data_IF_688415240854
#
_entry.id   IF_688415240854
#
_cell.length_a   1.000
_cell.length_b   1.000
_cell.length_c   1.000
_cell.angle_alpha   90.00
_cell.angle_beta   90.00
_cell.angle_gamma   90.00
#
_symmetry.space_group_name_H-M   'P 1'
#
loop_
_entity.id
_entity.type
_entity.pdbx_description
1 polymer ?
#
# COMPACT_ATOMS: atom_id res chain seq x y z
N UNK A 1 -18.46 -27.30 -7.53
CA UNK A 1 -16.97 -26.20 -7.17
C UNK A 1 -17.27 -26.56 -5.51
N UNK A 2 -15.80 -26.47 -5.09
CA UNK A 2 -15.86 -26.31 -3.10
C UNK A 2 -16.29 -25.00 -2.73
N UNK A 3 -16.96 -24.55 -1.77
CA UNK A 3 -17.08 -23.25 -1.05
C UNK A 3 -16.81 -22.87 0.10
N UNK A 4 -16.13 -22.14 0.46
CA UNK A 4 -16.06 -22.08 2.30
C UNK A 4 -16.94 -21.24 2.71
N UNK A 5 -17.58 -21.49 3.63
CA UNK A 5 -18.41 -20.22 4.61
C UNK A 5 -17.06 -20.43 5.98
N UNK A 6 -16.73 -18.86 6.06
CA UNK A 6 -16.67 -18.34 6.66
C UNK A 6 -16.82 -17.29 7.56
N UNK A 7 -16.78 -17.02 9.16
CA UNK A 7 -17.04 -16.22 9.87
C UNK A 7 -16.09 -15.20 10.07
N UNK A 8 -15.58 -14.38 10.25
CA UNK A 8 -14.71 -13.21 10.57
C UNK A 8 -15.41 -12.22 12.14
N UNK A 9 -14.12 -12.08 12.80
CA UNK A 9 -14.70 -11.73 14.23
C UNK A 9 -13.40 -10.70 14.33
N UNK A 10 -13.89 -9.72 14.38
CA UNK A 10 -13.11 -8.78 14.83
C UNK A 10 -13.04 -8.61 16.38
N UNK A 11 -11.58 -9.15 17.07
CA UNK A 11 -10.78 -9.36 18.35
C UNK A 11 -11.23 -8.17 19.48
N UNK A 12 -10.85 -8.37 20.64
CA UNK A 12 -11.11 -6.72 21.78
C UNK A 12 -12.36 -5.90 21.64
N UNK A 13 -12.79 -5.95 21.12
CA UNK A 13 -14.25 -5.42 20.38
C UNK A 13 -15.64 -5.65 21.48
N UNK A 14 -16.49 -5.26 22.00
CA UNK A 14 -17.44 -6.11 22.50
C UNK A 14 -18.53 -4.78 22.69
N UNK A 15 -20.13 -4.55 22.26
CA UNK A 15 -20.50 -5.86 21.40
C UNK A 15 -19.89 -6.46 20.01
N UNK A 16 -19.69 -7.75 19.65
CA UNK A 16 -19.24 -7.82 18.54
C UNK A 16 -19.47 -7.47 17.02
N UNK A 17 -18.26 -7.13 16.36
CA UNK A 17 -17.69 -6.56 15.12
C UNK A 17 -17.73 -7.80 13.90
N UNK A 18 -18.77 -8.09 13.67
CA UNK A 18 -18.53 -9.53 12.11
C UNK A 18 -19.32 -9.55 11.17
N UNK A 19 -18.46 -10.33 10.50
CA UNK A 19 -19.15 -11.15 8.89
C UNK A 19 -19.36 -12.54 8.66
N UNK A 20 -20.32 -12.91 8.26
CA UNK A 20 -20.49 -13.94 7.36
C UNK A 20 -20.31 -14.39 5.99
N UNK A 21 -19.89 -14.67 5.91
CA UNK A 21 -19.23 -14.62 4.12
C UNK A 21 -19.07 -15.85 3.32
N UNK A 22 -19.16 -16.39 2.14
CA UNK A 22 -18.64 -17.46 1.32
C UNK A 22 -17.76 -16.73 -0.01
N UNK A 23 -16.92 -17.67 0.28
CA UNK A 23 -16.05 -18.12 -1.65
C UNK A 23 -15.21 -19.22 -1.60
N UNK A 24 -14.59 -18.63 -2.96
CA UNK A 24 -13.71 -19.81 -3.72
C UNK A 24 -12.56 -20.40 -2.86
N UNK A 25 -12.19 -21.42 -2.53
CA UNK A 25 -11.39 -22.15 -1.56
C UNK A 25 -10.02 -21.36 -2.33
N UNK A 26 -9.66 -21.95 -3.83
CA UNK A 26 -8.58 -21.71 -4.30
C UNK A 26 -8.22 -19.81 -4.53
N UNK A 27 -8.93 -19.43 -4.00
CA UNK A 27 -8.29 -18.04 -3.44
C UNK A 27 -6.73 -17.81 -3.07
N UNK A 28 -5.87 -17.20 -3.30
CA UNK A 28 -4.71 -16.40 -2.76
C UNK A 28 -5.20 -15.73 -1.53
N UNK A 29 -4.46 -16.07 -0.56
CA UNK A 29 -4.67 -15.20 0.55
C UNK A 29 -4.25 -13.90 0.47
N UNK A 30 -3.72 -13.20 -0.60
CA UNK A 30 -4.12 -11.74 -1.18
C UNK A 30 -5.41 -11.50 -1.74
N UNK A 31 -5.77 -12.41 -2.23
CA UNK A 31 -7.31 -11.91 -2.48
C UNK A 31 -8.21 -12.43 -1.38
N UNK A 32 -8.34 -13.12 -0.56
CA UNK A 32 -8.81 -13.25 0.75
C UNK A 32 -8.97 -12.37 1.42
N UNK A 33 -7.59 -11.24 1.45
CA UNK A 33 -7.12 -9.79 2.17
C UNK A 33 -8.25 -8.69 1.39
N UNK A 34 -8.35 -8.86 0.24
CA UNK A 34 -9.21 -7.60 -0.66
C UNK A 34 -11.13 -8.45 -0.20
N UNK A 35 -10.81 -9.83 0.06
CA UNK A 35 -12.43 -9.86 0.00
C UNK A 35 -12.60 -9.47 1.56
N UNK A 36 -11.75 -9.67 1.89
CA UNK A 36 -12.51 -9.08 3.97
C UNK A 36 -12.45 -7.54 4.19
N UNK A 37 -11.52 -6.49 3.18
CA UNK A 37 -11.51 -5.58 3.19
C UNK A 37 -12.95 -4.91 2.70
N UNK A 38 -13.35 -5.80 1.92
CA UNK A 38 -15.03 -4.93 1.31
C UNK A 38 -16.22 -5.52 2.35
N UNK A 39 -15.88 -6.94 2.99
CA UNK A 39 -17.26 -6.94 4.12
C UNK A 39 -16.85 -6.50 5.09
N UNK A 40 -16.07 -5.83 5.88
CA UNK A 40 -15.34 -5.19 6.40
C UNK A 40 -15.80 -3.98 5.99
N UNK A 41 -15.24 -3.25 5.64
CA UNK A 41 -15.61 -1.66 4.72
C UNK A 41 -15.00 -0.80 5.15
N UNK A 42 -13.49 -1.42 4.55
CA UNK A 42 -11.95 -0.91 4.80
C UNK A 42 -11.62 -0.49 3.60
N UNK A 43 -10.87 0.50 3.52
CA UNK A 43 -10.10 0.63 2.37
C UNK A 43 -8.36 0.68 1.62
N UNK A 44 -8.19 0.01 2.00
CA UNK A 44 -6.65 -1.21 2.02
C UNK A 44 -5.76 -0.32 2.29
N UNK A 45 -5.51 0.72 3.51
CA UNK A 45 -4.54 1.86 2.99
C UNK A 45 -3.47 1.04 3.63
N UNK A 46 -3.50 -0.19 4.65
CA UNK A 46 -2.61 -0.40 5.52
C UNK A 46 -1.79 -1.71 4.73
N UNK A 47 -0.98 -2.10 5.79
CA UNK A 47 -0.26 -3.79 5.97
C UNK A 47 -0.96 -4.56 6.63
N UNK A 48 -1.02 -6.22 5.96
CA UNK A 48 -1.95 -6.83 6.74
C UNK A 48 -1.23 -8.22 6.79
N UNK A 49 -1.53 -9.35 7.56
CA UNK A 49 -0.56 -10.42 7.59
C UNK A 49 -1.98 -11.54 7.95
N UNK A 50 -1.75 -12.77 7.91
CA UNK A 50 -2.87 -13.95 8.48
C UNK A 50 -1.66 -15.01 9.19
N UNK A 51 -1.99 -15.58 10.37
CA UNK A 51 -1.55 -16.31 11.37
C UNK A 51 -2.29 -17.73 10.78
N UNK A 52 -1.26 -18.54 10.07
CA UNK A 52 -2.27 -20.16 9.88
C UNK A 52 -1.35 -21.27 10.54
N UNK A 53 -1.47 -22.10 11.16
CA UNK A 53 -0.90 -23.19 11.51
C UNK A 53 0.85 -22.51 11.55
N UNK A 54 1.48 -21.76 12.76
CA UNK A 54 2.36 -21.00 13.08
C UNK A 54 3.18 -20.50 11.26
N UNK A 55 2.35 -20.19 10.36
CA UNK A 55 2.74 -19.47 9.29
C UNK A 55 2.29 -18.36 9.21
N UNK A 56 3.27 -17.20 9.35
CA UNK A 56 2.89 -15.80 8.69
C UNK A 56 2.87 -15.49 7.14
N UNK A 57 1.55 -15.44 7.08
CA UNK A 57 1.78 -15.28 5.30
C UNK A 57 1.03 -13.59 5.02
N UNK A 58 1.94 -12.90 4.64
CA UNK A 58 1.78 -11.55 4.44
C UNK A 58 2.40 -10.92 3.09
N UNK A 59 2.55 -9.58 2.18
CA UNK A 59 3.45 -9.46 1.07
C UNK A 59 4.21 -9.46 1.49
N UNK A 60 5.50 -10.32 1.28
CA UNK A 60 6.90 -9.78 1.35
C UNK A 60 7.28 -8.40 1.15
N UNK A 61 8.42 -7.79 2.06
CA UNK A 61 8.77 -6.38 1.62
C UNK A 61 9.81 -6.72 1.19
N UNK A 62 10.35 -6.30 0.23
CA UNK A 62 11.52 -6.72 -0.30
C UNK A 62 12.84 -5.81 0.46
N UNK A 63 12.68 -4.47 1.56
CA UNK A 63 13.65 -3.68 1.72
C UNK A 63 13.82 -4.64 3.27
N UNK A 64 12.76 -5.26 4.24
CA UNK A 64 12.66 -6.03 5.33
C UNK A 64 13.78 -6.99 5.09
N UNK A 65 14.94 -7.23 6.07
CA UNK A 65 15.17 -8.45 5.96
C UNK A 65 14.70 -9.23 6.61
N UNK A 66 14.09 -10.39 6.57
CA UNK A 66 13.56 -11.50 7.20
C UNK A 66 13.69 -11.25 8.58
N UNK A 67 13.02 -10.56 9.73
CA UNK A 67 13.27 -10.70 10.96
C UNK A 67 12.69 -12.15 11.55
N UNK A 68 13.49 -12.80 11.84
CA UNK A 68 12.87 -13.85 12.41
C UNK A 68 11.89 -13.40 13.61
N UNK A 69 10.62 -13.03 13.59
CA UNK A 69 9.43 -12.72 14.53
C UNK A 69 9.17 -14.27 14.83
N UNK A 70 10.00 -15.16 16.06
CA UNK A 70 9.95 -16.26 16.32
C UNK A 70 9.78 -17.26 15.41
N UNK A 71 9.31 -18.56 15.51
CA UNK A 71 9.39 -19.88 14.69
C UNK A 71 8.47 -19.53 13.93
N UNK A 72 7.87 -19.10 13.42
CA UNK A 72 6.54 -18.78 12.43
C UNK A 72 7.52 -18.96 10.35
N UNK A 73 6.94 -19.65 9.78
CA UNK A 73 7.79 -19.62 8.51
C UNK A 73 7.22 -18.16 7.68
N UNK A 74 7.58 -17.74 7.24
CA UNK A 74 7.43 -16.21 6.40
C UNK A 74 6.68 -17.20 4.72
N UNK A 75 5.20 -16.91 4.74
CA UNK A 75 5.23 -16.76 3.21
C UNK A 75 4.49 -15.84 2.69
N UNK A 76 4.27 -15.63 0.77
CA UNK A 76 4.15 -15.01 0.21
C UNK A 76 2.13 -15.22 -0.22
N UNK A 77 1.54 -13.96 0.45
CA UNK A 77 -0.36 -13.95 0.47
C UNK A 77 -0.29 -14.00 -1.33
N UNK A 78 0.50 -13.42 -1.80
CA UNK A 78 0.37 -13.52 -3.56
C UNK A 78 0.32 -14.56 -4.03
N UNK A 79 0.84 -15.51 -3.50
CA UNK A 79 1.16 -17.22 -3.88
C UNK A 79 0.69 -18.04 -3.03
N UNK A 80 0.47 -18.14 -1.82
CA UNK A 80 -0.27 -19.06 -0.85
C UNK A 80 -1.88 -19.37 -1.11
N UNK A 81 -2.41 -20.36 -1.13
CA UNK A 81 -3.98 -20.19 -1.60
C UNK A 81 -4.40 -21.11 -0.43
N UNK A 82 -5.49 -20.51 0.02
CA UNK A 82 -6.35 -20.81 1.07
C UNK A 82 -6.51 -22.07 1.60
N UNK A 83 -7.24 -22.73 0.62
CA UNK A 83 -7.48 -24.56 0.93
C UNK A 83 -5.87 -24.95 1.23
N UNK A 84 -4.50 -25.03 0.65
CA UNK A 84 -3.55 -25.57 1.52
C UNK A 84 -3.49 -25.42 2.22
N UNK A 85 -3.78 -24.73 3.02
CA UNK A 85 -3.49 -24.51 4.66
C UNK A 85 -4.80 -24.24 5.51
N UNK A 86 -5.88 -24.20 5.12
CA UNK A 86 -7.17 -24.45 5.99
C UNK A 86 -8.21 -24.94 5.19
N UNK A 87 -8.60 -26.45 5.93
CA UNK A 87 -9.51 -27.46 4.89
C UNK A 87 -10.07 -28.20 5.90
N UNK A 88 -10.72 -28.03 7.16
CA UNK A 88 -11.02 -28.57 8.22
C UNK A 88 -12.07 -27.61 8.85
N UNK A 89 -13.38 -28.13 8.61
CA UNK A 89 -14.56 -27.09 9.26
C UNK A 89 -13.76 -26.96 11.02
N UNK A 90 -14.36 -25.73 11.19
CA UNK A 90 -13.70 -25.24 12.88
C UNK A 90 -12.38 -25.03 12.93
N UNK A 91 -11.57 -25.13 11.83
CA UNK A 91 -9.99 -24.77 11.85
C UNK A 91 -10.36 -22.57 11.67
N UNK A 92 -9.49 -22.38 12.97
CA UNK A 92 -9.27 -20.79 13.53
C UNK A 92 -8.08 -20.79 12.81
N UNK A 93 -7.98 -19.43 12.05
CA UNK A 93 -6.60 -18.58 11.98
C UNK A 93 -7.35 -17.10 12.00
N UNK A 94 -5.71 -16.69 12.11
CA UNK A 94 -5.93 -14.94 12.65
C UNK A 94 -5.63 -13.96 11.33
N UNK A 95 -6.21 -12.71 11.48
CA UNK A 95 -6.03 -11.96 10.09
C UNK A 95 -5.80 -11.05 10.94
N UNK A 96 -4.69 -9.90 11.03
CA UNK A 96 -4.38 -8.70 11.40
C UNK A 96 -3.98 -7.49 10.04
N UNK A 97 -4.77 -6.83 10.52
CA UNK A 97 -4.85 -5.29 9.74
C UNK A 97 -4.05 -4.02 10.03
N UNK A 98 -3.88 -3.45 9.92
CA UNK A 98 -2.74 -2.31 10.05
C UNK A 98 -1.86 -2.69 11.19
N UNK A 99 -0.63 -2.83 11.07
CA UNK A 99 0.51 -3.02 11.97
C UNK A 99 0.42 -1.86 12.95
N UNK A 100 -0.19 -0.40 12.69
CA UNK A 100 -0.25 0.74 13.62
C UNK A 100 -1.73 0.19 14.56
N UNK A 101 -2.62 0.58 14.01
CA UNK A 101 -3.72 0.63 14.98
C UNK A 101 -3.91 -1.04 15.47
N UNK A 102 -3.39 -2.51 14.97
CA UNK A 102 -3.19 -3.62 15.09
C UNK A 102 -4.29 -4.18 15.58
N UNK A 103 -5.68 -4.02 14.51
CA UNK A 103 -6.90 -4.34 13.88
C UNK A 103 -6.67 -6.21 13.79
N UNK A 104 -6.90 -7.20 15.08
CA UNK A 104 -6.86 -8.44 14.82
C UNK A 104 -8.15 -9.06 14.70
N UNK A 105 -8.64 -10.11 14.13
CA UNK A 105 -9.34 -11.13 13.60
C UNK A 105 -9.27 -12.08 13.63
N UNK A 106 -10.15 -13.08 14.59
CA UNK A 106 -10.52 -14.44 13.98
C UNK A 106 -11.50 -14.70 13.08
N UNK A 107 -11.10 -15.73 12.24
CA UNK A 107 -11.58 -16.18 10.98
C UNK A 107 -11.91 -17.39 11.14
N UNK A 108 -12.97 -18.41 11.33
CA UNK A 108 -13.22 -19.54 11.53
C UNK A 108 -13.79 -19.83 10.21
N UNK A 109 -13.18 -21.25 10.01
CA UNK A 109 -13.89 -22.00 8.68
C UNK A 109 -15.15 -22.82 8.73
N UNK A 110 -16.69 -22.23 8.88
CA UNK A 110 -17.64 -22.62 9.49
C UNK A 110 -18.57 -24.04 8.66
N UNK A 111 -18.27 -24.29 7.36
CA UNK A 111 -18.40 -25.09 6.56
C UNK A 111 -17.35 -25.42 5.13
N UNK A 112 -17.67 -26.51 4.58
CA UNK A 112 -16.99 -26.68 3.18
C UNK A 112 -18.45 -27.14 2.33
N UNK A 113 -18.93 -26.74 1.49
CA UNK A 113 -19.97 -26.64 1.19
C UNK A 113 -19.87 -27.28 -0.40
N UNK A 114 -20.28 -28.13 -0.85
CA UNK A 114 -20.43 -28.65 -2.63
C UNK A 114 -21.25 -28.36 -3.34
N UNK A 115 -21.13 -27.14 -3.41
CA UNK A 115 -22.30 -26.37 -4.75
C UNK A 115 -21.58 -26.75 -6.15
N UNK A 116 -22.78 -26.47 -7.22
CA UNK A 116 -22.33 -26.30 -8.62
C UNK A 116 -22.49 -24.76 -9.02
N UNK A 117 -23.47 -24.16 -8.27
CA UNK A 117 -24.12 -22.70 -9.20
C UNK A 117 -24.25 -21.33 -8.70
N UNK A 118 -23.89 -21.43 -6.97
CA UNK A 118 -24.25 -20.06 -6.44
C UNK A 118 -22.76 -19.04 -6.53
N UNK A 119 -23.78 -17.98 -6.81
CA UNK A 119 -22.86 -16.55 -6.83
C UNK A 119 -22.15 -16.41 -5.67
N UNK A 120 -20.33 -16.44 -5.64
CA UNK A 120 -19.43 -16.10 -5.37
C UNK A 120 -18.39 -15.37 -5.50
N UNK A 121 -17.59 -14.47 -4.78
CA UNK A 121 -17.91 -14.27 -3.10
C UNK A 121 -19.40 -13.54 -3.13
N UNK A 122 -19.59 -13.76 -1.68
CA UNK A 122 -21.18 -13.07 -1.19
C UNK A 122 -21.14 -12.58 0.47
N UNK A 123 -21.11 -11.95 0.85
CA UNK A 123 -21.67 -11.79 2.33
C UNK A 123 -23.21 -12.53 3.01
N UNK A 124 -23.17 -13.28 3.61
CA UNK A 124 -24.42 -14.04 4.09
C UNK A 124 -24.86 -13.27 5.06
N UNK A 125 -24.27 -12.42 6.12
CA UNK A 125 -24.43 -12.13 7.21
C UNK A 125 -23.77 -11.30 7.56
N UNK A 126 -24.01 -10.01 8.87
CA UNK A 126 -23.36 -9.68 9.83
C UNK A 126 -23.33 -8.73 10.44
N UNK A 127 -23.21 -8.06 11.32
CA UNK A 127 -23.24 -6.81 12.34
C UNK A 127 -21.91 -5.64 13.16
N UNK A 128 -22.88 -4.99 13.11
CA UNK A 128 -22.38 -3.57 13.56
C UNK A 128 -21.23 -2.99 11.96
N UNK A 129 -20.87 -1.73 12.18
CA UNK A 129 -20.23 -0.98 11.09
C UNK A 129 -18.64 -1.34 12.19
N UNK A 130 -17.72 -1.43 10.99
CA UNK A 130 -16.68 -1.71 11.35
C UNK A 130 -15.89 -0.32 12.10
N UNK A 131 -14.54 -0.07 12.77
CA UNK A 131 -13.80 0.95 13.06
C UNK A 131 -13.59 1.74 11.94
N UNK A 132 -13.63 3.02 11.98
CA UNK A 132 -13.03 4.06 10.47
C UNK A 132 -11.66 3.58 10.57
N UNK A 133 -11.08 4.16 9.56
CA UNK A 133 -9.71 3.64 9.15
C UNK A 133 -8.81 4.87 10.12
N UNK A 134 -7.76 4.36 10.78
CA UNK A 134 -7.02 5.39 11.20
C UNK A 134 -7.45 5.87 12.52
N UNK A 135 -8.45 5.45 13.22
CA UNK A 135 -9.14 5.73 14.37
C UNK A 135 -8.50 5.75 15.91
N UNK A 136 -7.07 5.30 15.26
CA UNK A 136 -6.11 4.58 16.87
C UNK A 136 -6.32 3.34 17.31
N UNK A 137 -6.94 1.87 16.43
CA UNK A 137 -7.03 1.16 17.16
C UNK A 137 -7.94 0.85 17.98
N UNK A 138 -8.38 -0.02 18.69
CA UNK A 138 -9.17 -0.70 19.88
C UNK A 138 -9.86 0.90 20.76
N UNK A 139 -8.64 1.09 21.31
CA UNK A 139 -8.39 2.07 22.53
C UNK A 139 -9.20 3.67 21.62
N UNK A 140 -8.70 3.59 20.25
CA UNK A 140 -9.60 4.80 19.95
C UNK A 140 -10.82 4.73 19.34
N UNK A 141 -11.47 3.89 18.91
CA UNK A 141 -12.51 3.31 18.66
C UNK A 141 -13.41 3.38 20.12
N UNK A 142 -12.90 2.68 20.86
CA UNK A 142 -13.87 2.98 22.19
C UNK A 142 -14.06 4.37 22.62
N UNK A 143 -12.85 5.07 22.48
CA UNK A 143 -13.05 6.38 23.05
C UNK A 143 -14.27 7.21 21.88
N UNK A 144 -14.35 6.88 20.77
CA UNK A 144 -15.18 6.97 19.50
C UNK A 144 -16.93 7.08 20.37
N UNK A 145 -16.69 5.53 20.47
CA UNK A 145 -17.91 4.89 20.57
C UNK A 145 -18.94 6.08 21.90
N UNK A 146 -17.69 6.10 23.15
CA UNK A 146 -18.02 6.77 24.20
C UNK A 146 -18.65 8.33 23.83
N UNK A 147 -18.14 8.76 22.96
CA UNK A 147 -18.13 10.52 22.34
C UNK A 147 -19.38 10.43 21.99
N UNK A 148 -19.64 9.53 21.14
CA UNK A 148 -20.77 9.29 20.18
C UNK A 148 -22.27 8.92 20.97
N UNK A 149 -21.52 8.02 21.86
CA UNK A 149 -22.91 7.27 22.93
C UNK A 149 -23.87 8.69 23.60
N UNK A 150 -22.44 9.64 24.07
CA UNK A 150 -22.63 10.55 25.40
C UNK A 150 -23.27 11.78 24.30
N UNK A 151 -24.68 12.13 24.40
CA UNK A 151 -25.25 13.28 23.83
C UNK A 151 -24.83 14.84 23.91
N UNK A 152 -24.09 14.84 25.08
CA UNK A 152 -23.31 16.71 25.37
C UNK A 152 -22.12 16.23 25.54
N UNK A 153 -21.19 15.04 25.07
CA UNK A 153 -20.00 15.22 24.89
C UNK A 153 -19.11 16.37 24.54
N UNK A 154 -18.34 16.93 25.62
CA UNK A 154 -17.80 18.19 24.20
C UNK A 154 -16.86 18.00 23.03
N UNK A 155 -16.33 16.62 22.45
CA UNK A 155 -15.50 16.57 21.11
C UNK A 155 -17.08 16.02 20.51
N UNK A 156 -18.18 15.54 20.97
CA UNK A 156 -18.77 15.12 20.25
C UNK A 156 -19.42 15.46 18.89
N UNK A 157 -19.03 16.54 18.61
CA UNK A 157 -19.93 17.95 17.08
C UNK A 157 -18.25 17.17 16.06
N UNK A 158 -17.20 17.40 16.92
CA UNK A 158 -15.84 17.36 16.30
C UNK A 158 -15.52 15.58 15.94
N UNK A 159 -15.84 14.77 16.43
CA UNK A 159 -15.24 13.34 16.54
C UNK A 159 -16.84 13.05 15.51
N UNK A 160 -18.15 13.29 15.36
CA UNK A 160 -18.83 13.07 14.14
C UNK A 160 -18.50 13.31 12.68
N UNK A 161 -18.08 15.04 12.61
CA UNK A 161 -16.87 15.15 11.46
C UNK A 161 -16.37 14.45 11.12
N UNK A 162 -15.19 13.84 11.75
CA UNK A 162 -14.39 13.16 11.58
C UNK A 162 -14.58 11.75 11.35
N UNK A 163 -15.20 11.34 12.13
CA UNK A 163 -16.10 9.71 11.49
C UNK A 163 -16.72 9.74 10.13
N UNK A 164 -16.97 10.59 9.82
CA UNK A 164 -18.18 11.12 9.14
C UNK A 164 -19.62 11.17 9.58
N UNK A 165 -20.21 12.43 8.51
CA UNK A 165 -21.80 12.53 9.61
C UNK A 165 -22.37 11.60 9.55
N UNK A 166 -22.24 10.16 8.77
CA UNK A 166 -23.55 9.42 8.50
C UNK A 166 -23.08 8.29 9.32
N UNK A 167 -21.80 8.28 9.83
CA UNK A 167 -21.46 6.89 10.54
C UNK A 167 -22.45 6.24 11.96
N UNK A 168 -22.80 5.15 11.85
CA UNK A 168 -23.39 4.37 12.96
C UNK A 168 -23.00 3.50 13.09
N UNK A 169 -22.28 3.28 14.59
CA UNK A 169 -21.31 2.19 14.58
C UNK A 169 -22.57 0.73 14.62
N UNK A 170 -23.69 0.96 14.64
CA UNK A 170 -24.58 -0.65 14.72
C UNK A 170 -25.22 -0.90 13.48
N UNK A 171 -24.71 0.14 12.38
CA UNK A 171 -25.59 -0.70 11.08
C UNK A 171 -24.44 -0.67 10.35
N UNK A 172 -25.26 -1.67 9.89
CA UNK A 172 -24.71 -2.67 8.41
C UNK A 172 -25.26 -3.52 8.02
N UNK A 173 -24.95 -3.29 6.50
CA UNK A 173 -26.13 -3.80 5.15
C UNK A 173 -25.86 -4.48 4.37
N UNK A 174 -25.85 -6.21 4.24
CA UNK A 174 -25.55 -7.16 3.40
C UNK A 174 -26.27 -6.50 2.10
N UNK A 175 -26.76 -6.45 2.19
CA UNK A 175 -27.24 -5.63 0.47
C UNK A 175 -26.12 -4.82 -0.08
N UNK A 176 -25.79 -3.68 0.85
CA UNK A 176 -24.35 -2.39 0.19
C UNK A 176 -23.19 -3.68 0.24
N UNK A 177 -23.07 -4.33 0.83
CA UNK A 177 -21.72 -5.36 0.87
C UNK A 177 -21.86 -6.05 -0.43
N UNK A 178 -22.92 -7.12 -0.71
CA UNK A 178 -22.94 -7.80 -1.82
C UNK A 178 -23.16 -6.89 -3.30
N UNK A 179 -23.56 -5.46 -3.21
CA UNK A 179 -23.21 -4.88 -4.24
C UNK A 179 -21.96 -4.67 -5.03
N UNK A 180 -21.15 -4.05 -3.93
CA UNK A 180 -19.57 -4.09 -4.00
C UNK A 180 -19.14 -5.37 -4.22
N UNK A 181 -19.13 -6.48 -3.73
CA UNK A 181 -18.83 -7.66 -4.03
C UNK A 181 -18.93 -8.12 -5.22
N UNK A 182 -20.31 -7.92 -6.10
CA UNK A 182 -20.21 -7.72 -7.22
C UNK A 182 -19.32 -7.29 -8.23
N UNK A 183 -18.86 -6.09 -7.92
CA UNK A 183 -18.06 -4.93 -9.05
C UNK A 183 -16.89 -5.58 -9.00
N UNK A 184 -16.40 -6.33 -7.92
CA UNK A 184 -14.88 -7.45 -8.15
C UNK A 184 -14.92 -8.78 -8.24
N UNK A 185 -16.00 -9.11 -9.08
CA UNK A 185 -16.59 -10.62 -9.18
C UNK A 185 -15.30 -11.44 -9.88
N UNK A 186 -14.49 -10.55 -10.85
CA UNK A 186 -13.45 -10.98 -11.45
C UNK A 186 -12.22 -10.93 -11.21
N UNK A 187 -12.55 -10.73 -9.91
CA UNK A 187 -10.47 -10.41 -9.53
C UNK A 187 -10.86 -11.63 -8.31
N UNK A 188 -12.14 -11.65 -7.82
CA UNK A 188 -12.24 -12.81 -6.49
C UNK A 188 -13.08 -13.97 -7.21
N UNK A 189 -12.56 -14.44 -8.16
CA UNK A 189 -13.04 -16.10 -8.64
C UNK A 189 -11.50 -16.54 -9.47
N UNK A 190 -11.26 -17.34 -8.69
CA UNK A 190 -10.21 -18.19 -9.16
C UNK A 190 -10.12 -18.69 -10.56
N UNK A 191 -8.91 -18.36 -11.91
CA UNK A 191 -8.94 -18.66 -12.90
C UNK A 191 -8.45 -19.86 -12.88
N UNK A 192 -9.30 -20.78 -14.02
CA UNK A 192 -8.85 -21.86 -14.37
C UNK A 192 -7.40 -22.80 -14.26
N UNK A 193 -6.80 -23.43 -13.50
CA UNK A 193 -5.62 -23.78 -13.50
C UNK A 193 -5.34 -24.47 -15.10
N UNK A 194 -4.02 -24.29 -16.21
CA UNK A 194 -3.76 -24.25 -17.24
C UNK A 194 -4.01 -26.29 -17.08
N UNK A 195 -5.30 -27.07 -17.28
CA UNK A 195 -4.44 -28.32 -17.34
C UNK A 195 -4.60 -28.53 -19.05
N UNK A 196 -3.57 -29.03 -19.38
CA UNK A 196 -3.37 -29.58 -20.74
C UNK A 196 -4.51 -30.95 -21.29
N UNK A 197 -4.46 -30.85 -22.67
CA UNK A 197 -5.28 -32.02 -23.50
C UNK A 197 -6.40 -31.74 -23.85
N UNK A 198 -6.95 -31.56 -25.06
CA UNK A 198 -7.40 -31.39 -26.08
C UNK A 198 -8.85 -31.59 -25.78
N UNK A 199 -9.54 -30.71 -26.30
CA UNK A 199 -10.89 -31.17 -27.02
C UNK A 199 -11.60 -29.66 -27.89
N UNK A 200 -11.87 -29.63 -29.14
CA UNK A 200 -12.04 -28.36 -29.85
C UNK A 200 -13.83 -27.82 -29.84
N UNK A 201 -14.29 -27.01 -28.88
CA UNK A 201 -15.61 -26.62 -29.29
C UNK A 201 -15.58 -24.91 -29.74
N UNK A 202 -16.21 -24.94 -31.02
CA UNK A 202 -16.35 -23.65 -31.25
C UNK A 202 -17.44 -23.02 -30.82
N UNK A 203 -17.54 -22.29 -29.91
CA UNK A 203 -18.53 -21.22 -29.77
C UNK A 203 -17.76 -19.88 -29.52
N UNK A 204 -18.03 -18.78 -30.68
CA UNK A 204 -17.68 -17.15 -30.30
C UNK A 204 -17.92 -16.29 -28.87
N UNK A 205 -16.90 -15.92 -28.05
CA UNK A 205 -17.20 -14.94 -27.83
C UNK A 205 -15.38 -14.57 -27.47
N UNK A 206 -14.61 -13.72 -28.15
CA UNK A 206 -13.18 -13.78 -27.65
C UNK A 206 -13.34 -12.42 -26.91
N UNK A 207 -13.16 -12.04 -25.78
CA UNK A 207 -12.68 -11.37 -25.14
C UNK A 207 -11.25 -11.93 -24.21
N UNK A 208 -10.17 -12.29 -25.19
CA UNK A 208 -9.12 -12.77 -25.13
C UNK A 208 -8.12 -11.82 -24.08
N UNK A 209 -7.49 -12.84 -23.25
CA UNK A 209 -6.73 -12.43 -21.62
C UNK A 209 -5.57 -11.42 -22.59
N UNK A 210 -4.98 -10.07 -22.47
CA UNK A 210 -4.56 -9.03 -22.96
C UNK A 210 -3.30 -10.26 -23.35
N UNK A 211 -2.96 -9.71 -24.68
CA UNK A 211 -1.39 -10.41 -25.20
C UNK A 211 -0.60 -10.00 -24.51
N UNK A 212 -0.03 -10.50 -23.97
CA UNK A 212 1.51 -10.58 -22.95
C UNK A 212 2.66 -10.14 -23.89
N UNK A 213 3.08 -8.82 -24.55
CA UNK A 213 4.20 -8.88 -25.23
C UNK A 213 5.60 -9.46 -24.13
N UNK A 214 6.34 -10.39 -24.81
CA UNK A 214 7.61 -10.63 -23.76
C UNK A 214 8.73 -9.79 -24.58
N UNK A 215 9.78 -9.39 -23.69
CA UNK A 215 10.92 -9.27 -24.43
C UNK A 215 12.02 -9.67 -25.44
N UNK A 216 11.41 -10.95 -25.63
CA UNK A 216 11.58 -12.21 -26.35
C UNK A 216 11.33 -11.74 -28.10
N UNK A 217 10.00 -11.70 -27.33
CA UNK A 217 9.10 -11.40 -28.71
C UNK A 217 9.45 -10.21 -29.03
N UNK A 218 9.13 -8.94 -28.56
CA UNK A 218 9.43 -7.34 -28.62
C UNK A 218 10.87 -7.60 -29.46
N UNK A 219 11.78 -8.20 -28.89
CA UNK A 219 13.22 -8.32 -29.59
C UNK A 219 13.55 -8.91 -31.09
N UNK A 220 12.65 -9.78 -31.15
CA UNK A 220 12.17 -10.50 -32.38
C UNK A 220 11.49 -9.65 -33.40
N UNK A 221 10.36 -9.03 -32.99
CA UNK A 221 9.71 -8.01 -33.83
C UNK A 221 10.36 -6.68 -34.22
N UNK A 222 11.04 -5.99 -33.20
CA UNK A 222 11.77 -4.83 -33.59
C UNK A 222 13.03 -5.16 -34.70
N UNK A 223 13.88 -6.52 -34.60
CA UNK A 223 14.84 -6.98 -35.79
C UNK A 223 14.49 -6.88 -36.93
N UNK A 224 12.81 -7.43 -36.88
CA UNK A 224 12.40 -6.89 -38.97
C UNK A 224 11.81 -6.23 -39.43
N UNK A 225 12.19 -4.58 -38.24
CA UNK A 225 11.26 -3.73 -38.55
C UNK A 225 12.50 -2.56 -39.43
N UNK A 226 11.72 -2.10 -40.11
CA UNK A 226 12.59 -0.78 -41.29
C UNK A 226 13.17 0.16 -40.05
N UNK A 227 13.68 1.14 -40.63
CA UNK A 227 14.49 2.38 -39.69
C UNK A 227 13.17 3.48 -39.79
N UNK A 228 12.03 3.54 -40.80
CA UNK A 228 11.28 4.09 -40.88
C UNK A 228 10.04 3.59 -39.89
N UNK A 229 9.77 2.29 -39.90
CA UNK A 229 8.42 1.77 -38.89
C UNK A 229 8.94 1.79 -37.99
N UNK A 230 10.24 1.62 -37.04
CA UNK A 230 10.90 1.82 -35.84
C UNK A 230 10.62 3.55 -35.41
N UNK A 231 11.00 4.23 -35.97
CA UNK A 231 10.71 5.96 -36.35
C UNK A 231 9.27 6.33 -35.52
N UNK A 232 8.31 5.52 -36.20
CA UNK A 232 7.32 5.36 -36.50
C UNK A 232 6.27 5.02 -35.32
N UNK A 233 6.93 3.97 -34.94
CA UNK A 233 6.65 3.17 -33.32
C UNK A 233 7.16 4.01 -32.68
N UNK A 234 8.25 4.90 -32.43
CA UNK A 234 8.33 5.83 -31.43
C UNK A 234 7.69 6.90 -31.06
N UNK A 235 7.71 7.53 -32.62
CA UNK A 235 6.55 8.36 -32.29
C UNK A 235 5.02 7.88 -31.90
N UNK A 236 4.51 6.87 -31.88
CA UNK A 236 2.99 6.60 -32.04
C UNK A 236 3.54 6.35 -30.08
N UNK A 237 4.51 5.70 -29.63
CA UNK A 237 4.70 5.58 -28.28
C UNK A 237 4.45 6.58 -27.67
N UNK A 238 5.40 7.63 -28.30
CA UNK A 238 5.95 9.27 -28.04
C UNK A 238 3.92 10.03 -27.08
N UNK A 239 3.37 9.38 -28.25
CA UNK A 239 1.68 10.19 -28.40
C UNK A 239 0.99 9.54 -27.26
N UNK A 240 1.29 8.15 -26.72
CA UNK A 240 0.30 7.10 -25.98
C UNK A 240 0.17 7.63 -24.72
N UNK A 241 1.54 8.00 -23.70
CA UNK A 241 1.03 8.56 -22.49
C UNK A 241 2.49 9.55 -21.84
N UNK A 242 1.67 10.19 -21.02
CA UNK A 242 2.61 11.57 -20.83
C UNK A 242 3.84 10.72 -20.02
N UNK A 243 3.63 9.59 -19.49
CA UNK A 243 5.01 9.20 -19.00
C UNK A 243 5.60 9.11 -20.33
N UNK A 244 5.53 7.97 -21.07
CA UNK A 244 6.12 8.00 -21.68
C UNK A 244 6.93 9.17 -22.84
N UNK A 245 6.30 10.21 -23.09
CA UNK A 245 6.83 11.52 -23.29
C UNK A 245 7.81 12.03 -22.74
N UNK A 246 7.58 11.64 -21.32
CA UNK A 246 8.53 12.34 -20.32
C UNK A 246 9.76 11.18 -20.02
N UNK A 247 9.70 9.83 -20.23
CA UNK A 247 10.68 9.15 -20.27
C UNK A 247 11.71 9.39 -21.73
N UNK A 248 11.00 9.57 -22.78
CA UNK A 248 11.89 10.32 -23.72
C UNK A 248 12.38 11.05 -24.34
N UNK A 249 11.72 12.22 -23.55
CA UNK A 249 12.49 13.98 -23.06
C UNK A 249 13.65 14.07 -22.40
N UNK A 250 13.79 13.14 -21.56
CA UNK A 250 14.88 12.87 -20.77
C UNK A 250 15.86 12.24 -21.22
N UNK A 251 15.33 11.51 -22.26
CA UNK A 251 16.54 10.30 -23.04
C UNK A 251 17.06 11.18 -24.63
N UNK A 252 16.59 11.78 -24.67
CA UNK A 252 16.56 12.67 -26.06
C UNK A 252 17.63 14.06 -25.61
N UNK A 253 16.76 14.63 -24.76
CA UNK A 253 17.02 16.51 -24.90
C UNK A 253 18.23 15.92 -22.86
N UNK A 254 18.27 15.18 -22.28
CA UNK A 254 19.37 15.12 -21.74
C UNK A 254 18.77 15.91 -19.98
N UNK A 255 19.89 16.35 -19.90
CA UNK A 255 19.88 16.77 -18.62
C UNK A 255 18.87 18.29 -18.62
N UNK A 256 18.63 19.04 -19.49
CA UNK A 256 17.58 20.03 -19.63
C UNK A 256 16.11 19.56 -19.28
N UNK A 257 16.00 18.45 -19.66
CA UNK A 257 14.60 17.87 -19.49
C UNK A 257 14.49 17.13 -18.16
N UNK A 258 16.03 16.25 -17.35
CA UNK A 258 16.03 16.40 -16.48
C UNK A 258 15.57 17.27 -15.03
N UNK A 259 16.42 18.22 -15.36
CA UNK A 259 16.04 19.60 -14.79
C UNK A 259 14.66 19.95 -14.86
N UNK A 260 13.94 20.10 -15.69
CA UNK A 260 12.59 21.12 -15.88
C UNK A 260 11.82 19.83 -15.12
N UNK A 261 12.05 18.32 -15.42
CA UNK A 261 10.72 17.50 -14.61
C UNK A 261 11.47 17.29 -13.04
N UNK A 262 12.87 17.49 -12.70
CA UNK A 262 12.91 17.68 -11.13
C UNK A 262 12.21 18.59 -10.72
N UNK A 263 12.20 20.36 -11.41
CA UNK A 263 11.19 21.13 -10.76
C UNK A 263 9.75 20.89 -10.58
N UNK A 264 9.30 19.96 -11.82
CA UNK A 264 7.81 19.67 -11.43
C UNK A 264 7.68 18.29 -10.02
N UNK A 265 8.13 17.86 -10.27
CA UNK A 265 8.35 16.78 -9.09
C UNK A 265 9.14 17.44 -7.22
N UNK A 266 9.45 18.17 -7.83
CA UNK A 266 9.95 19.15 -6.13
C UNK A 266 8.63 19.36 -6.12
N UNK A 267 8.01 20.25 -6.48
CA UNK A 267 6.87 20.84 -6.30
C UNK A 267 5.50 19.57 -6.01
N UNK A 268 5.90 18.74 -6.62
CA UNK A 268 4.73 17.58 -6.03
C UNK A 268 5.19 17.30 -4.63
N UNK A 269 6.24 17.10 -4.57
CA UNK A 269 6.73 15.92 -3.23
C UNK A 269 6.47 17.36 -1.83
N UNK A 270 6.89 18.58 -1.83
CA UNK A 270 6.62 19.57 -1.05
C UNK A 270 5.01 20.03 -1.55
N UNK A 271 4.14 20.02 -2.15
CA UNK A 271 2.84 20.14 -2.17
C UNK A 271 1.91 18.53 -1.69
N UNK A 272 2.77 17.67 -1.44
CA UNK A 272 2.22 16.79 -0.45
C UNK A 272 2.22 17.13 1.29
N UNK A 273 3.07 18.04 1.80
CA UNK A 273 3.29 18.70 3.41
C UNK A 273 2.37 19.64 2.61
N UNK A 274 2.74 20.51 2.23
CA UNK A 274 2.57 22.08 1.91
C UNK A 274 1.78 22.54 0.70
N UNK A 275 0.43 22.13 0.72
CA UNK A 275 0.09 22.27 -0.34
C UNK A 275 -0.20 24.02 -0.87
N UNK A 276 -0.40 24.62 -2.14
CA UNK A 276 -0.20 26.23 -2.30
C UNK A 276 -1.64 26.48 -1.54
N UNK A 277 -2.74 25.79 -1.65
CA UNK A 277 -4.20 26.53 -1.07
C UNK A 277 -4.53 24.81 -0.22
N UNK A 278 -5.04 25.27 0.70
CA UNK A 278 -6.07 24.33 1.61
C UNK A 278 -4.85 24.45 2.78
N UNK A 279 -5.28 23.05 3.53
CA UNK A 279 -5.05 22.62 5.40
C UNK A 279 -3.73 21.77 4.74
N UNK A 280 -2.41 22.02 5.36
CA UNK A 280 -1.49 20.96 5.10
C UNK A 280 -2.09 19.56 4.88
N UNK A 281 -1.48 18.09 4.16
CA UNK A 281 -1.96 17.55 3.89
C UNK A 281 -1.18 15.89 4.11
N UNK A 282 -0.08 16.20 4.88
CA UNK A 282 1.11 14.82 4.73
C UNK A 282 0.87 13.59 4.69
N UNK A 283 0.99 14.06 3.04
CA UNK A 283 0.69 12.07 2.36
C UNK A 283 1.59 12.02 1.63
N UNK A 284 2.84 11.35 2.97
CA UNK A 284 4.20 10.76 3.06
C UNK A 284 4.16 9.53 1.54
N UNK A 285 3.41 8.76 1.41
CA UNK A 285 3.26 7.67 1.03
C UNK A 285 2.89 7.98 -0.46
N UNK A 286 2.36 9.30 -1.15
CA UNK A 286 2.52 10.15 -2.56
C UNK A 286 3.60 10.64 -2.64
N UNK A 287 4.29 11.28 -1.97
CA UNK A 287 5.51 11.85 -1.73
C UNK A 287 6.58 10.90 -2.33
N UNK A 288 6.90 10.27 -1.35
CA UNK A 288 7.39 9.12 -1.66
C UNK A 288 7.28 8.35 -3.21
N UNK A 289 5.79 7.61 -3.72
CA UNK A 289 5.78 7.17 -4.89
C UNK A 289 5.35 8.54 -6.29
N UNK A 290 5.73 9.56 -5.99
CA UNK A 290 6.62 10.50 -6.83
C UNK A 290 8.07 10.50 -6.92
N UNK A 291 8.51 10.35 -5.75
CA UNK A 291 10.28 10.29 -6.07
C UNK A 291 10.68 9.15 -6.62
N UNK A 292 9.92 7.50 -6.44
CA UNK A 292 10.13 6.61 -7.24
C UNK A 292 9.85 7.04 -8.67
N UNK A 293 8.85 7.57 -8.99
CA UNK A 293 8.24 7.45 -10.18
C UNK A 293 9.17 8.32 -11.16
N UNK A 294 9.76 9.71 -10.27
CA UNK A 294 10.96 10.18 -11.05
C UNK A 294 12.62 9.57 -11.24
N UNK A 295 12.78 8.73 -9.94
CA UNK A 295 13.65 7.85 -10.68
C UNK A 295 13.71 7.17 -11.50
N UNK A 296 12.50 6.42 -11.95
CA UNK A 296 12.45 5.78 -12.79
C UNK A 296 12.46 6.29 -14.15
N UNK A 297 12.04 7.51 -14.46
CA UNK A 297 12.05 8.18 -15.44
C UNK A 297 13.71 9.01 -15.97
N UNK A 298 14.56 9.06 -14.59
CA UNK A 298 15.46 9.91 -14.88
C UNK A 298 16.66 9.02 -14.59
N UNK A 299 16.53 8.15 -14.01
CA UNK A 299 17.93 7.70 -13.26
C UNK A 299 18.83 8.63 -13.05
N UNK A 300 18.56 9.94 -12.33
CA UNK A 300 19.68 10.74 -11.73
C UNK A 300 19.84 10.65 -10.89
N UNK A 301 20.65 9.92 -10.05
CA UNK A 301 20.95 9.81 -8.66
C UNK A 301 21.14 11.19 -7.87
N UNK A 302 21.73 13.04 -8.94
CA UNK A 302 21.62 14.00 -8.05
C UNK A 302 20.58 14.28 -7.71
N UNK A 303 19.85 14.37 -8.57
CA UNK A 303 17.96 14.79 -8.27
C UNK A 303 17.24 13.80 -7.51
N UNK A 304 17.45 12.70 -7.05
CA UNK A 304 17.33 11.94 -6.63
C UNK A 304 17.24 12.15 -5.00
N UNK A 305 18.21 11.95 -4.78
CA UNK A 305 18.96 12.45 -3.99
C UNK A 305 18.67 13.70 -2.71
N UNK A 306 17.95 14.84 -3.60
CA UNK A 306 17.86 16.43 -3.28
C UNK A 306 16.37 16.11 -3.00
N UNK A 307 15.26 14.92 -4.00
CA UNK A 307 14.22 15.36 -3.71
C UNK A 307 13.93 14.02 -2.82
N UNK A 308 14.56 13.09 -2.05
CA UNK A 308 14.86 12.83 -0.98
C UNK A 308 15.44 13.60 0.41
N UNK A 309 16.05 14.38 -0.06
CA UNK A 309 16.65 15.38 1.32
C UNK A 309 15.45 16.43 1.39
N UNK A 310 14.71 16.93 0.42
CA UNK A 310 13.59 17.98 0.41
C UNK A 310 12.54 17.29 1.08
N UNK A 311 11.84 15.50 0.85
CA UNK A 311 11.15 15.24 1.32
C UNK A 311 11.31 14.97 3.44
N UNK A 312 12.70 15.01 3.64
CA UNK A 312 13.15 14.76 4.87
C UNK A 312 13.04 16.82 5.79
N UNK A 313 13.28 17.15 4.84
CA UNK A 313 13.44 18.70 5.12
C UNK A 313 12.27 19.34 5.03
N UNK A 314 11.17 19.41 4.40
CA UNK A 314 9.74 19.35 4.32
C UNK A 314 9.11 18.45 5.75
N UNK A 315 9.44 17.22 5.99
CA UNK A 315 8.72 16.98 7.36
C UNK A 315 9.53 17.17 8.46
N UNK A 316 10.40 17.82 9.10
CA UNK A 316 11.35 18.78 10.08
C UNK A 316 10.60 20.24 9.84
N UNK A 317 10.26 20.74 8.77
CA UNK A 317 9.64 22.00 8.71
C UNK A 317 8.52 21.56 9.02
N UNK A 318 7.65 20.81 8.51
CA UNK A 318 6.19 20.19 8.96
C UNK A 318 5.95 20.26 10.89
N UNK A 319 7.36 19.63 11.51
CA UNK A 319 7.12 19.17 13.43
C UNK A 319 7.41 20.84 13.72
N UNK A 320 8.12 21.63 12.87
CA UNK A 320 8.39 23.50 13.63
C UNK A 320 7.34 23.61 13.58
N UNK A 321 6.31 23.56 12.02
CA UNK A 321 5.35 24.46 12.03
C UNK A 321 4.16 24.14 12.92
N UNK A 322 3.89 22.53 12.95
CA UNK A 322 2.57 22.22 13.46
C UNK A 322 2.16 21.61 14.88
N UNK A 323 3.87 21.13 15.54
CA UNK A 323 4.46 20.31 16.57
C UNK A 323 4.65 19.01 16.41
N UNK A 324 4.28 17.60 17.95
CA UNK A 324 4.81 16.84 17.48
C UNK A 324 3.31 15.81 16.24
N UNK A 325 3.84 14.73 15.75
CA UNK A 325 2.86 14.23 14.90
C UNK A 325 2.86 12.85 15.34
N UNK A 326 3.47 11.38 15.36
CA UNK A 326 3.69 10.59 15.68
C UNK A 326 4.63 9.70 14.82
N UNK A 327 5.13 8.65 15.77
CA UNK A 327 6.01 7.46 15.39
C UNK A 327 6.32 7.26 14.27
N UNK A 328 5.54 7.08 13.23
CA UNK A 328 5.23 6.51 12.14
C UNK A 328 6.17 7.19 10.79
N UNK A 329 5.48 8.88 10.99
CA UNK A 329 6.24 9.91 10.55
C UNK A 329 7.18 10.19 10.88
N UNK A 330 8.09 10.21 11.94
CA UNK A 330 9.23 10.58 12.44
C UNK A 330 9.95 8.86 12.12
N UNK A 331 9.38 7.55 11.89
CA UNK A 331 10.21 6.20 11.42
C UNK A 331 10.28 6.48 9.76
N UNK A 332 9.26 7.34 9.37
CA UNK A 332 9.57 7.74 7.89
C UNK A 332 10.76 8.40 7.61
N UNK A 333 10.94 9.93 8.37
CA UNK A 333 11.73 10.92 7.88
C UNK A 333 12.96 10.26 8.16
N UNK A 334 13.42 9.59 9.23
CA UNK A 334 14.64 9.08 9.93
C UNK A 334 15.67 7.62 8.53
N UNK A 335 13.93 7.28 7.90
CA UNK A 335 14.04 5.98 7.09
C UNK A 335 14.95 6.67 6.23
N UNK A 336 14.11 7.69 5.15
CA UNK A 336 14.24 8.75 4.15
C UNK A 336 15.72 9.37 3.82
N UNK A 337 16.16 9.48 5.44
CA UNK A 337 17.54 10.29 6.16
C UNK A 337 18.45 9.07 5.60
N UNK A 338 18.41 7.74 6.20
CA UNK A 338 18.88 7.02 5.85
C UNK A 338 19.52 6.79 4.70
N UNK A 339 18.28 6.69 3.47
CA UNK A 339 19.12 6.31 2.35
C UNK A 339 19.56 7.80 1.80
N UNK A 340 19.27 8.96 1.90
CA UNK A 340 19.99 10.33 1.34
C UNK A 340 21.65 10.03 2.40
N UNK A 341 22.33 9.53 3.12
CA UNK A 341 23.28 9.14 4.16
C UNK A 341 24.01 8.25 3.31
N UNK A 342 23.24 6.99 3.13
CA UNK A 342 23.26 5.71 1.94
C UNK A 342 23.60 6.28 0.83
N UNK A 343 22.86 7.20 0.10
CA UNK A 343 23.52 7.68 -1.59
C UNK A 343 24.56 8.75 -1.38
N UNK A 344 24.91 9.86 -0.81
CA UNK A 344 26.18 10.11 0.31
C UNK A 344 27.38 9.59 0.06
N UNK A 345 27.27 8.74 1.06
CA UNK A 345 28.61 7.61 1.22
C UNK A 345 28.68 6.58 0.14
N UNK A 346 27.75 6.56 -0.72
CA UNK A 346 27.84 5.60 -2.48
C UNK A 346 28.43 6.25 -3.09
N UNK A 347 28.72 7.94 -2.86
CA UNK A 347 28.71 9.02 -4.08
C UNK A 347 30.49 8.60 -4.31
N UNK A 348 30.76 8.23 -5.49
CA UNK A 348 32.44 8.01 -5.45
C UNK A 348 33.34 9.26 -5.51
N UNK A 349 32.52 10.81 -5.89
CA UNK A 349 33.29 11.60 -6.24
C UNK A 349 33.25 12.58 -4.67
N UNK A 350 31.74 12.45 -4.21
CA UNK A 350 31.75 12.99 -2.57
C UNK A 350 31.44 14.85 -3.30
N UNK A 351 30.56 14.89 -4.42
CA UNK A 351 29.97 15.62 -5.04
C UNK A 351 28.99 16.15 -4.21
N UNK A 352 27.94 15.07 -4.04
CA UNK A 352 26.75 14.88 -3.02
C UNK A 352 26.82 15.79 -1.72
N UNK A 353 27.90 14.74 -1.34
CA UNK A 353 28.38 15.90 -0.01
C UNK A 353 28.91 17.25 0.24
N UNK A 354 29.82 17.60 -0.80
CA UNK A 354 30.43 18.73 -1.06
C UNK A 354 29.22 20.11 -1.56
N UNK A 355 28.01 19.49 -2.21
CA UNK A 355 26.91 20.48 -2.61
C UNK A 355 25.46 20.77 -1.33
N UNK A 356 25.35 19.47 -0.68
CA UNK A 356 24.51 19.32 0.23
C UNK A 356 24.83 18.78 1.36
N UNK A 357 25.86 18.83 1.96
CA UNK A 357 26.61 18.80 3.67
C UNK A 357 25.75 19.70 4.33
N UNK A 358 25.90 21.05 4.05
CA UNK A 358 24.97 22.03 5.11
C UNK A 358 23.69 21.68 5.42
N UNK A 359 23.07 21.32 4.21
CA UNK A 359 21.66 20.88 4.35
C UNK A 359 21.37 19.85 5.41
N UNK A 360 22.13 18.66 4.82
CA UNK A 360 21.99 17.94 5.88
C UNK A 360 22.77 18.09 6.84
N UNK A 361 23.01 18.45 7.90
CA UNK A 361 23.75 19.59 8.96
C UNK A 361 22.55 20.18 9.33
N UNK A 362 22.14 20.83 8.70
CA UNK A 362 20.66 21.70 9.16
C UNK A 362 19.77 20.97 9.56
N UNK A 363 19.12 19.63 9.09
CA UNK A 363 18.23 19.17 9.43
C UNK A 363 18.09 18.85 10.75
N UNK A 364 19.43 17.78 11.01
CA UNK A 364 20.07 17.47 12.53
C UNK A 364 20.11 18.46 13.29
N UNK A 365 20.36 19.95 12.92
CA UNK A 365 20.28 21.20 14.05
C UNK A 365 18.87 21.36 14.32
N UNK A 366 17.69 21.80 13.19
CA UNK A 366 16.73 21.41 13.31
C UNK A 366 15.50 21.18 14.35
N UNK A 367 16.16 19.86 14.20
CA UNK A 367 15.47 18.41 14.64
C UNK A 367 15.73 18.57 16.47
N UNK A 368 16.25 19.62 17.14
CA UNK A 368 17.00 20.06 18.47
C UNK A 368 15.80 20.17 19.13
N UNK A 369 15.44 19.10 20.11
CA UNK A 369 14.74 19.47 21.07
C UNK A 369 13.09 19.02 20.50
N UNK A 370 12.91 18.08 19.40
CA UNK A 370 11.96 17.09 18.64
C UNK A 370 11.94 15.95 19.40
N UNK A 371 10.57 15.50 20.14
CA UNK A 371 10.54 14.09 20.76
C UNK A 371 10.97 12.59 19.83
N UNK A 372 10.49 11.51 20.50
CA UNK A 372 10.32 10.56 19.78
C UNK A 372 11.63 9.76 19.16
N UNK A 373 12.58 9.99 19.87
CA UNK A 373 14.21 9.80 19.95
C UNK A 373 14.60 10.04 18.38
N UNK A 374 13.91 11.12 17.37
CA UNK A 374 13.53 11.31 16.80
C UNK A 374 15.26 12.37 16.06
N UNK A 375 15.56 13.14 17.09
CA UNK A 375 16.86 13.68 16.89
C UNK A 375 18.20 12.85 17.20
N UNK A 376 17.68 11.98 18.35
CA UNK A 376 18.87 10.76 18.44
C UNK A 376 18.91 10.54 17.39
N UNK A 377 17.95 9.56 16.51
CA UNK A 377 18.05 8.90 15.18
C UNK A 377 18.87 9.66 14.35
N UNK A 378 18.56 10.97 14.01
CA UNK A 378 18.93 11.99 13.01
C UNK A 378 20.86 12.01 13.37
N UNK A 379 20.84 12.27 14.41
CA UNK A 379 22.21 12.63 14.91
C UNK A 379 23.02 11.17 14.46
N UNK A 380 22.48 10.05 15.03
CA UNK A 380 23.30 8.86 15.12
C UNK A 380 24.12 8.37 13.07
N UNK A 381 22.54 8.75 12.86
CA UNK A 381 22.53 8.75 10.99
C UNK A 381 23.69 9.75 10.64
N UNK A 382 23.60 10.78 10.46
CA UNK A 382 24.51 11.82 10.10
C UNK A 382 26.02 11.88 11.01
N UNK A 383 26.65 11.17 11.53
CA UNK A 383 27.73 10.60 12.00
C UNK A 383 28.26 9.65 11.22
N UNK A 384 27.10 8.90 10.27
CA UNK A 384 27.73 7.94 9.45
C UNK A 384 28.15 8.39 8.31
N UNK A 385 28.49 9.71 8.51
CA UNK A 385 29.06 9.99 6.70
C UNK A 385 30.25 10.25 6.63
N UNK A 386 30.80 9.82 5.84
CA UNK A 386 31.84 9.03 5.27
C UNK A 386 32.69 10.57 4.90
N UNK A 387 33.42 11.24 6.04
CA UNK A 387 33.86 12.54 6.02
C UNK A 387 35.73 12.68 5.13
N UNK A 388 36.00 11.79 4.40
CA UNK A 388 37.17 11.47 4.36
C UNK A 388 37.72 12.47 3.53
#
# INVERSE_FOLDING_TARGET
>A
MMIYVCRIELDEITPKIWREFRFHPELTFHQLHHLIQEVMGWGDYHLYEFQVNKKSIGVPDPEMQPFERGTSKELDARKEIVQKHVSMEGANFSYLYDFGDGWEHTITLKSIDMEQSDPVPVCLDGARACPPEDVGGVWGYQHLLEVLGTPDHPEREEMLEWAGEEFDPEHFSVQDTNVLLRQMKDKLIPKPAKGGAGSKKITGDTAGKPAKLTKTALNKHLKQLSNEQLIGLVKDCFGVSKDMEKFLSVRILGEEAAESLFEEYRKKVENEFFPDRGQPKLRLQEAKKAIAEFEKLTGSMKHVFELKLIYVESGVDFTVTYGDIDERFYRSMVSVYADVIGMANEDPMGELLEEYGDRLQKIVTDTEGIGWGFQDALVELHAELDRD
#
